data_IF_755987754585
#
_entry.id   IF_755987754585
#
_cell.length_a   1.000
_cell.length_b   1.000
_cell.length_c   1.000
_cell.angle_alpha   90.00
_cell.angle_beta   90.00
_cell.angle_gamma   90.00
#
_symmetry.space_group_name_H-M   'P 1'
#
loop_
_entity.id
_entity.type
_entity.pdbx_description
1 polymer ?
#
# COMPACT_ATOMS: atom_id res chain seq x y z
N UNK A 1 21.15 -8.58 5.44
CA UNK A 1 20.92 -9.54 5.16
C UNK A 1 21.02 -10.85 5.92
N UNK A 2 22.05 -10.39 6.82
CA UNK A 2 22.26 -11.71 7.95
C UNK A 2 21.28 -12.19 8.23
N UNK A 3 19.99 -11.52 9.17
CA UNK A 3 18.90 -11.91 9.57
C UNK A 3 17.71 -12.29 8.57
N UNK A 4 17.38 -12.09 7.35
CA UNK A 4 17.02 -12.55 6.29
C UNK A 4 17.65 -14.00 5.63
N UNK A 5 18.84 -14.05 5.51
CA UNK A 5 19.48 -15.13 4.82
C UNK A 5 19.71 -16.15 5.93
N UNK A 6 19.63 -15.77 7.55
CA UNK A 6 19.09 -16.76 8.51
C UNK A 6 18.07 -17.55 8.43
N UNK A 7 16.84 -16.52 7.60
CA UNK A 7 15.26 -17.10 7.70
C UNK A 7 15.30 -17.84 6.30
N UNK A 8 16.33 -17.73 5.36
CA UNK A 8 15.61 -18.88 4.76
C UNK A 8 15.73 -17.64 3.15
N UNK A 9 15.37 -16.31 3.18
CA UNK A 9 14.96 -15.78 2.37
C UNK A 9 16.26 -14.72 1.41
N UNK A 10 15.78 -14.88 0.10
CA UNK A 10 16.79 -13.91 -0.64
C UNK A 10 16.44 -12.85 -0.48
N UNK A 11 17.15 -11.80 -0.63
CA UNK A 11 16.78 -10.58 -1.40
C UNK A 11 17.35 -10.20 -2.66
N UNK A 12 17.02 -10.40 -3.66
CA UNK A 12 17.56 -10.05 -4.94
C UNK A 12 17.87 -8.89 -5.12
N UNK A 13 18.30 -8.39 -6.09
CA UNK A 13 18.57 -6.44 -6.64
C UNK A 13 16.91 -6.67 -7.39
N UNK A 14 16.16 -7.66 -8.11
CA UNK A 14 14.69 -7.39 -8.16
C UNK A 14 13.47 -7.02 -7.09
N UNK A 15 14.01 -7.52 -6.13
CA UNK A 15 13.42 -6.78 -4.65
C UNK A 15 13.54 -5.51 -4.14
N UNK A 16 14.20 -4.62 -4.78
CA UNK A 16 14.56 -3.19 -4.96
C UNK A 16 13.41 -2.38 -4.74
N UNK A 17 12.59 -2.46 -5.86
CA UNK A 17 11.64 -1.24 -6.22
C UNK A 17 10.05 -1.74 -5.42
N UNK A 18 9.73 -2.98 -5.37
CA UNK A 18 8.17 -3.08 -5.01
C UNK A 18 7.79 -3.61 -6.10
N UNK A 19 7.88 -3.21 -7.59
CA UNK A 19 7.72 -3.04 -8.42
C UNK A 19 8.00 -4.09 -9.42
N UNK A 20 8.86 -4.89 -8.85
CA UNK A 20 9.29 -6.16 -9.41
C UNK A 20 8.32 -7.25 -9.95
N UNK A 21 7.26 -7.38 -8.93
CA UNK A 21 5.95 -7.98 -9.23
C UNK A 21 5.33 -7.26 -10.30
N UNK A 22 5.46 -6.31 -10.84
CA UNK A 22 4.93 -5.55 -12.36
C UNK A 22 4.62 -6.54 -13.14
N UNK A 23 5.75 -7.39 -13.41
CA UNK A 23 5.53 -7.91 -15.08
C UNK A 23 6.02 -9.07 -14.89
N UNK A 24 6.17 -9.81 -13.81
CA UNK A 24 6.61 -11.38 -13.72
C UNK A 24 6.51 -11.84 -12.76
N UNK A 25 5.40 -11.78 -11.76
CA UNK A 25 5.33 -12.65 -10.19
C UNK A 25 6.36 -13.58 -10.09
N UNK A 26 8.05 -13.38 -10.79
CA UNK A 26 8.36 -14.07 -10.51
C UNK A 26 10.10 -13.97 -9.42
N UNK A 27 9.74 -14.59 -8.22
CA UNK A 27 10.57 -14.15 -7.22
C UNK A 27 11.33 -15.69 -7.39
N UNK A 28 12.47 -15.60 -7.41
CA UNK A 28 13.71 -16.80 -7.68
C UNK A 28 13.06 -18.19 -6.95
N UNK A 29 12.69 -18.05 -5.56
CA UNK A 29 12.40 -19.39 -4.95
C UNK A 29 10.39 -19.57 -5.29
N UNK A 30 9.86 -18.80 -6.06
CA UNK A 30 8.49 -18.66 -5.87
C UNK A 30 7.76 -19.16 -7.03
N UNK A 31 6.65 -19.71 -6.72
CA UNK A 31 5.93 -20.23 -8.31
C UNK A 31 4.95 -19.68 -8.20
N UNK A 32 4.05 -18.75 -8.95
CA UNK A 32 3.42 -17.58 -8.35
C UNK A 32 3.90 -16.68 -7.25
N UNK A 33 3.55 -15.56 -6.91
CA UNK A 33 3.86 -14.31 -6.13
C UNK A 33 2.76 -14.24 -5.12
N UNK A 34 1.35 -13.46 -5.77
CA UNK A 34 -0.01 -13.41 -5.69
C UNK A 34 -0.86 -13.30 -6.41
N UNK A 35 -2.36 -13.57 -6.21
CA UNK A 35 -3.67 -13.20 -6.86
C UNK A 35 -3.77 -14.39 -8.24
N UNK A 36 -2.91 -15.86 -7.46
CA UNK A 36 -2.77 -16.91 -8.40
C UNK A 36 -4.14 -17.70 -8.40
N UNK A 37 -5.82 -17.28 -8.02
CA UNK A 37 -6.47 -18.50 -8.17
C UNK A 37 -6.68 -18.42 -9.32
N UNK A 38 -6.96 -17.98 -10.76
CA UNK A 38 -7.30 -17.85 -11.79
C UNK A 38 -5.63 -18.37 -12.66
N UNK A 39 -4.52 -18.84 -11.85
CA UNK A 39 -3.46 -19.34 -12.73
C UNK A 39 -3.76 -21.10 -12.73
N UNK A 40 -4.61 -21.47 -11.30
CA UNK A 40 -5.02 -23.00 -10.98
C UNK A 40 -6.61 -22.88 -12.01
N UNK A 41 -7.42 -22.13 -11.60
CA UNK A 41 -8.25 -22.32 -12.28
C UNK A 41 -8.79 -21.01 -13.32
N UNK A 42 -8.57 -21.48 -14.70
CA UNK A 42 -8.83 -20.22 -15.56
C UNK A 42 -10.29 -20.32 -15.40
N UNK A 43 -11.42 -19.23 -15.37
CA UNK A 43 -12.47 -18.57 -16.05
C UNK A 43 -12.47 -19.47 -17.40
N UNK A 44 -10.96 -18.98 -18.49
CA UNK A 44 -11.51 -19.02 -19.93
C UNK A 44 -11.98 -20.67 -19.96
N UNK A 45 -11.30 -21.85 -19.37
CA UNK A 45 -11.65 -23.12 -19.47
C UNK A 45 -12.67 -23.43 -18.90
N UNK A 46 -12.85 -23.25 -17.71
CA UNK A 46 -14.35 -23.84 -16.21
C UNK A 46 -15.52 -23.16 -16.80
N UNK A 47 -15.72 -21.53 -16.85
CA UNK A 47 -16.95 -20.70 -16.30
C UNK A 47 -17.95 -20.89 -16.94
N UNK A 48 -18.02 -21.44 -18.43
CA UNK A 48 -19.19 -22.25 -19.26
C UNK A 48 -19.80 -23.42 -18.81
N UNK A 49 -18.89 -23.75 -18.65
CA UNK A 49 -19.34 -25.64 -18.15
C UNK A 49 -19.66 -25.61 -16.68
N UNK A 50 -18.45 -24.95 -15.92
CA UNK A 50 -18.59 -25.40 -13.99
C UNK A 50 -18.60 -23.83 -13.33
N UNK A 51 -19.41 -22.42 -13.74
CA UNK A 51 -19.71 -21.79 -12.61
C UNK A 51 -19.92 -21.67 -11.22
N UNK A 52 -19.72 -22.97 -10.99
CA UNK A 52 -20.14 -23.37 -9.48
C UNK A 52 -18.70 -23.36 -8.81
N UNK A 53 -17.59 -23.29 -9.62
CA UNK A 53 -16.48 -23.50 -9.47
C UNK A 53 -15.95 -21.88 -9.14
N UNK A 54 -16.51 -20.94 -9.64
CA UNK A 54 -16.42 -19.44 -9.47
C UNK A 54 -17.06 -19.15 -8.00
N UNK A 55 -16.69 -17.65 -7.44
CA UNK A 55 -17.62 -17.30 -6.16
C UNK A 55 -18.88 -16.77 -6.89
N UNK A 56 -19.88 -16.81 -5.76
CA UNK A 56 -21.23 -16.30 -5.79
C UNK A 56 -21.02 -15.10 -4.82
N UNK A 57 -22.00 -14.18 -5.71
CA UNK A 57 -22.12 -13.20 -5.08
C UNK A 57 -23.46 -12.27 -5.22
N UNK A 58 -24.67 -12.04 -4.54
CA UNK A 58 -26.07 -11.75 -4.77
C UNK A 58 -26.75 -12.72 -5.69
N UNK A 59 -26.66 -14.41 -5.08
CA UNK A 59 -26.86 -15.39 -5.61
C UNK A 59 -26.47 -15.75 -6.99
N UNK A 60 -25.54 -14.99 -7.77
CA UNK A 60 -24.74 -15.08 -8.99
C UNK A 60 -23.37 -15.38 -9.03
N UNK A 61 -23.38 -16.55 -9.72
CA UNK A 61 -21.51 -16.69 -9.92
C UNK A 61 -21.40 -15.99 -10.97
N UNK A 62 -20.10 -15.78 -10.60
CA UNK A 62 -19.34 -15.01 -11.62
C UNK A 62 -17.78 -14.68 -11.85
N UNK A 63 -16.79 -14.60 -12.61
CA UNK A 63 -15.28 -14.63 -12.85
C UNK A 63 -14.90 -13.19 -12.81
N UNK A 64 -16.24 -12.23 -13.05
CA UNK A 64 -16.08 -10.55 -13.22
C UNK A 64 -16.77 -9.74 -12.24
N UNK A 65 -16.26 -9.15 -11.69
CA UNK A 65 -16.91 -8.13 -10.75
C UNK A 65 -17.01 -6.43 -10.90
N UNK A 66 -17.02 -5.72 -11.22
CA UNK A 66 -16.83 -4.20 -10.85
C UNK A 66 -15.44 -3.94 -12.39
N UNK A 67 -15.27 -4.80 -12.83
CA UNK A 67 -13.96 -4.78 -13.57
C UNK A 67 -12.61 -5.36 -13.70
N UNK A 68 -12.87 -5.97 -12.09
CA UNK A 68 -11.86 -6.89 -11.44
C UNK A 68 -12.32 -8.41 -11.43
N UNK A 69 -10.98 -9.20 -11.20
CA UNK A 69 -11.33 -10.57 -10.95
C UNK A 69 -12.30 -11.05 -9.87
N UNK A 70 -13.29 -12.09 -10.43
CA UNK A 70 -13.61 -12.60 -9.01
C UNK A 70 -13.17 -13.70 -8.16
N UNK A 71 -13.39 -14.11 -7.41
CA UNK A 71 -12.83 -15.18 -6.03
C UNK A 71 -13.28 -16.79 -7.49
N UNK A 72 -12.44 -17.81 -6.14
CA UNK A 72 -12.70 -19.33 -6.54
C UNK A 72 -13.75 -19.49 -5.27
N UNK A 73 -14.83 -20.72 -5.38
CA UNK A 73 -15.77 -21.23 -4.14
C UNK A 73 -14.85 -22.48 -3.40
N UNK A 74 -14.20 -22.36 -2.55
CA UNK A 74 -13.21 -23.14 -2.13
C UNK A 74 -13.95 -24.46 -1.57
N UNK A 75 -15.09 -24.19 -1.00
CA UNK A 75 -15.72 -25.26 -0.71
C UNK A 75 -16.43 -26.15 -1.76
N UNK A 76 -16.01 -26.04 -2.79
CA UNK A 76 -16.02 -27.13 -4.20
C UNK A 76 -15.16 -27.97 -3.98
N UNK A 77 -15.57 -28.89 -3.81
CA UNK A 77 -14.20 -30.37 -3.87
C UNK A 77 -13.76 -30.61 -5.35
N UNK A 78 -14.38 -30.72 -6.39
CA UNK A 78 -13.51 -29.97 -7.99
C UNK A 78 -12.99 -29.34 -8.07
N UNK A 79 -13.12 -28.21 -7.46
CA UNK A 79 -11.87 -26.93 -7.34
C UNK A 79 -10.74 -26.79 -6.47
N UNK A 80 -11.17 -27.78 -5.64
CA UNK A 80 -9.82 -28.60 -4.69
C UNK A 80 -8.77 -29.88 -5.68
N UNK A 81 -9.45 -30.53 -5.94
CA UNK A 81 -8.83 -31.55 -7.35
C UNK A 81 -8.16 -30.78 -8.03
N UNK A 82 -9.02 -29.84 -8.91
CA UNK A 82 -8.16 -29.33 -9.85
C UNK A 82 -6.52 -28.55 -9.51
N UNK A 83 -7.16 -28.07 -8.07
CA UNK A 83 -5.92 -26.81 -7.73
C UNK A 83 -4.81 -28.39 -7.47
N UNK A 84 -4.98 -29.18 -6.45
CA UNK A 84 -4.19 -30.49 -6.13
C UNK A 84 -3.44 -30.93 -6.84
N UNK A 85 -4.13 -31.03 -8.31
CA UNK A 85 -3.29 -31.98 -9.39
C UNK A 85 -2.67 -30.78 -10.24
N UNK A 86 -2.78 -30.00 -10.11
CA UNK A 86 -2.11 -28.70 -10.90
C UNK A 86 -1.05 -28.14 -10.26
N UNK A 87 -1.16 -27.92 -8.61
CA UNK A 87 0.04 -27.19 -7.89
C UNK A 87 1.22 -28.16 -7.58
N UNK A 88 0.80 -29.86 -7.54
CA UNK A 88 1.78 -30.86 -7.35
C UNK A 88 2.57 -31.01 -9.06
N UNK A 89 1.66 -30.60 -10.26
CA UNK A 89 2.87 -30.57 -11.23
C UNK A 89 3.78 -29.77 -11.48
N UNK A 90 2.72 -28.21 -11.03
CA UNK A 90 3.76 -27.49 -10.73
C UNK A 90 5.45 -27.29 -10.16
N UNK A 91 5.17 -28.31 -8.26
CA UNK A 91 5.96 -28.79 -7.34
C UNK A 91 7.30 -29.50 -8.67
N UNK A 92 6.69 -30.40 -9.16
CA UNK A 92 7.47 -31.50 -9.86
C UNK A 92 8.05 -31.00 -11.11
N UNK A 93 7.32 -30.10 -12.01
CA UNK A 93 8.33 -29.29 -13.28
C UNK A 93 9.28 -28.12 -12.61
N UNK A 94 9.44 -27.42 -10.95
CA UNK A 94 10.02 -26.29 -10.92
C UNK A 94 10.52 -26.74 -9.62
N UNK A 95 11.71 -27.99 -9.80
CA UNK A 95 12.63 -27.84 -8.47
C UNK A 95 13.05 -27.35 -7.59
N UNK A 96 13.63 -26.16 -8.39
CA UNK A 96 14.48 -25.12 -8.30
C UNK A 96 13.46 -24.11 -6.82
N UNK A 97 12.10 -24.08 -6.95
CA UNK A 97 11.01 -23.48 -6.06
C UNK A 97 10.74 -24.07 -5.03
N UNK A 98 10.90 -23.14 -4.12
CA UNK A 98 10.47 -23.48 -2.74
C UNK A 98 8.92 -23.39 -2.24
N UNK A 99 8.44 -22.29 -2.75
CA UNK A 99 7.34 -21.39 -2.05
C UNK A 99 6.27 -21.51 -3.28
N UNK A 100 4.95 -22.12 -3.54
CA UNK A 100 4.24 -22.07 -4.27
C UNK A 100 2.51 -21.25 -3.92
N UNK A 101 2.84 -20.57 -4.39
CA UNK A 101 1.21 -19.26 -4.08
C UNK A 101 0.19 -20.29 -4.19
N UNK A 102 -1.11 -20.15 -3.39
CA UNK A 102 -2.39 -19.62 -3.94
C UNK A 102 -2.84 -19.19 -2.93
N UNK A 103 -3.75 -17.97 -3.72
CA UNK A 103 -3.71 -16.87 -2.76
C UNK A 103 -4.97 -15.92 -3.48
N UNK A 104 -5.83 -15.51 -3.19
CA UNK A 104 -6.92 -14.45 -3.55
C UNK A 104 -6.62 -13.35 -4.89
N UNK A 105 -7.65 -13.35 -5.61
CA UNK A 105 -7.39 -12.29 -6.70
C UNK A 105 -7.59 -10.93 -6.31
N UNK A 106 -6.66 -10.01 -6.75
CA UNK A 106 -6.89 -8.82 -6.23
C UNK A 106 -8.48 -7.87 -6.62
N UNK A 107 -9.38 -7.78 -5.97
CA UNK A 107 -10.55 -7.66 -5.46
C UNK A 107 -11.07 -7.25 -4.63
N UNK A 108 -11.63 -5.96 -3.89
CA UNK A 108 -11.84 -5.29 -3.03
C UNK A 108 -12.94 -5.01 -2.76
N UNK A 109 -13.73 -5.50 -4.16
CA UNK A 109 -15.69 -5.47 -4.43
C UNK A 109 -16.07 -7.20 -3.77
N UNK A 110 -14.95 -8.58 -3.89
CA UNK A 110 -15.68 -9.47 -3.82
C UNK A 110 -15.25 -10.27 -2.50
N UNK A 111 -16.00 -9.97 -1.62
CA UNK A 111 -15.69 -10.92 0.21
C UNK A 111 -15.39 -12.15 -0.22
N UNK A 112 -14.96 -12.75 -1.08
CA UNK A 112 -15.18 -14.26 -0.74
C UNK A 112 -16.14 -14.71 -1.75
N UNK A 113 -16.48 -15.90 -1.66
CA UNK A 113 -17.85 -16.88 -1.77
C UNK A 113 -18.73 -16.36 -0.89
N UNK A 114 -20.08 -16.44 -1.39
CA UNK A 114 -21.50 -15.97 -0.27
C UNK A 114 -22.24 -17.59 -0.72
N UNK A 115 -21.44 -18.61 -1.25
CA UNK A 115 -22.57 -19.81 -1.10
C UNK A 115 -22.70 -20.07 0.42
N UNK A 116 -23.74 -21.20 0.28
CA UNK A 116 -24.07 -21.26 1.60
C UNK A 116 -22.94 -22.14 3.17
N UNK A 117 -21.98 -23.27 2.12
CA UNK A 117 -20.95 -23.70 2.71
C UNK A 117 -19.77 -22.81 2.90
N UNK A 118 -19.51 -21.69 2.17
CA UNK A 118 -18.10 -21.16 2.18
C UNK A 118 -18.52 -20.05 3.72
N UNK A 119 -19.75 -19.42 3.62
CA UNK A 119 -20.69 -18.46 4.41
C UNK A 119 -20.23 -19.13 5.67
N UNK A 120 -21.05 -20.47 5.87
CA UNK A 120 -20.33 -21.45 7.09
C UNK A 120 -19.27 -21.77 7.67
N UNK A 121 -18.52 -22.04 6.87
CA UNK A 121 -17.20 -21.98 7.30
C UNK A 121 -16.36 -21.01 7.89
N UNK A 122 -16.57 -19.95 6.85
CA UNK A 122 -16.03 -18.32 7.45
C UNK A 122 -16.37 -18.26 8.63
N UNK A 123 -17.53 -18.04 8.98
CA UNK A 123 -18.47 -17.53 10.21
C UNK A 123 -18.30 -18.36 11.46
N UNK A 124 -17.49 -19.53 10.93
CA UNK A 124 -17.59 -20.61 12.38
C UNK A 124 -15.63 -20.35 12.73
N UNK A 125 -14.77 -19.30 11.51
CA UNK A 125 -13.50 -19.14 11.45
C UNK A 125 -13.43 -17.46 12.51
N UNK A 126 -14.61 -17.03 13.01
CA UNK A 126 -14.78 -15.75 13.39
C UNK A 126 -15.03 -15.15 12.10
N UNK A 127 -15.20 -14.97 11.05
CA UNK A 127 -16.20 -14.02 10.11
C UNK A 127 -15.09 -13.99 9.20
N UNK A 128 -14.04 -14.50 8.91
CA UNK A 128 -12.98 -13.86 8.32
C UNK A 128 -13.20 -15.20 7.06
N UNK A 129 -12.52 -14.63 5.86
CA UNK A 129 -12.47 -15.82 4.53
C UNK A 129 -11.66 -16.77 4.67
N UNK A 130 -10.60 -16.71 5.88
CA UNK A 130 -9.70 -17.66 6.40
C UNK A 130 -10.42 -19.31 6.45
N UNK A 131 -11.36 -18.93 7.17
CA UNK A 131 -12.68 -20.03 7.57
C UNK A 131 -12.74 -21.07 6.19
N UNK A 132 -12.74 -20.91 5.18
CA UNK A 132 -12.46 -21.37 3.91
C UNK A 132 -11.23 -21.65 3.21
N UNK A 133 -10.38 -20.57 3.06
CA UNK A 133 -9.18 -21.10 2.94
C UNK A 133 -8.01 -21.26 3.38
N UNK A 134 -7.71 -21.45 5.06
CA UNK A 134 -6.92 -22.25 5.44
C UNK A 134 -7.12 -23.85 5.37
N UNK A 135 -8.14 -24.38 5.95
CA UNK A 135 -8.40 -26.13 5.60
C UNK A 135 -8.16 -26.15 4.58
N UNK A 136 -8.32 -25.45 3.60
CA UNK A 136 -8.44 -26.02 1.38
C UNK A 136 -6.36 -25.85 1.62
N UNK A 137 -6.00 -24.96 1.73
CA UNK A 137 -3.99 -24.87 2.23
C UNK A 137 -3.55 -25.75 2.86
N UNK A 138 -4.14 -25.94 3.74
CA UNK A 138 -3.55 -27.24 4.70
C UNK A 138 -3.99 -28.66 4.07
N UNK A 139 -4.75 -28.96 3.51
CA UNK A 139 -4.75 -29.65 2.94
C UNK A 139 -3.58 -29.75 1.47
N UNK A 140 -3.75 -28.68 0.99
CA UNK A 140 -2.31 -28.97 -0.08
C UNK A 140 -1.33 -29.21 0.46
N UNK A 141 -0.93 -28.67 1.62
CA UNK A 141 0.30 -28.76 1.98
C UNK A 141 0.64 -29.94 2.98
N UNK A 142 -0.37 -31.07 3.50
CA UNK A 142 -0.17 -32.26 3.12
C UNK A 142 0.07 -33.05 2.66
N UNK A 143 -0.49 -33.05 1.30
CA UNK A 143 -0.76 -33.60 0.10
C UNK A 143 0.87 -33.00 -0.54
N UNK A 144 1.44 -32.12 -0.29
CA UNK A 144 2.27 -31.60 -0.99
C UNK A 144 3.95 -32.59 -0.15
N UNK A 145 3.63 -32.16 1.10
CA UNK A 145 5.03 -32.98 2.02
C UNK A 145 4.57 -34.32 1.69
N UNK A 146 3.57 -34.98 1.79
CA UNK A 146 3.10 -37.02 1.24
C UNK A 146 3.72 -37.08 -0.09
N UNK A 147 3.94 -36.16 -1.16
CA UNK A 147 4.35 -36.77 -2.69
C UNK A 147 5.72 -36.31 -2.59
N UNK A 148 5.76 -35.14 -2.20
CA UNK A 148 7.78 -34.55 -2.11
C UNK A 148 8.41 -34.61 -0.63
N UNK A 149 8.50 -35.96 0.15
CA UNK A 149 8.83 -35.92 1.60
C UNK A 149 10.37 -35.45 1.45
N UNK A 150 11.00 -35.49 0.27
CA UNK A 150 12.71 -34.82 0.47
C UNK A 150 12.76 -33.83 0.35
N UNK A 151 11.45 -32.75 -0.50
CA UNK A 151 11.77 -31.60 -0.72
C UNK A 151 11.62 -30.74 0.48
N UNK A 152 11.92 -29.49 0.55
CA UNK A 152 11.33 -28.40 1.40
C UNK A 152 10.08 -27.68 0.33
N UNK A 153 8.89 -27.75 0.74
CA UNK A 153 7.94 -27.07 -0.12
C UNK A 153 6.98 -26.40 0.87
N UNK A 154 6.99 -25.35 0.36
CA UNK A 154 5.44 -24.58 1.05
C UNK A 154 4.77 -23.70 0.17
N UNK A 155 3.75 -23.75 1.43
CA UNK A 155 2.63 -23.48 0.58
C UNK A 155 2.31 -22.44 1.00
N UNK A 156 2.19 -20.86 0.04
CA UNK A 156 2.08 -19.82 0.40
C UNK A 156 0.44 -18.75 0.27
N UNK A 157 0.04 -17.99 0.95
CA UNK A 157 -0.95 -17.44 0.75
C UNK A 157 -1.05 -15.59 0.80
N UNK A 158 -1.64 -14.83 0.55
CA UNK A 158 -2.13 -13.88 1.34
C UNK A 158 -3.00 -13.86 2.67
N UNK A 159 -2.83 -12.94 3.47
CA UNK A 159 -3.73 -12.58 4.14
C UNK A 159 -3.68 -11.20 4.27
N UNK A 160 -5.08 -10.99 3.06
CA UNK A 160 -5.55 -9.61 2.23
C UNK A 160 -7.18 -9.23 2.45
N UNK A 161 -7.25 -7.94 2.34
CA UNK A 161 -8.64 -7.94 2.52
C UNK A 161 -9.69 -8.62 3.33
N UNK A 162 -10.51 -9.77 2.55
CA UNK A 162 -11.38 -10.64 3.40
C UNK A 162 -10.68 -11.92 4.24
N UNK A 163 -9.27 -12.05 3.96
CA UNK A 163 -8.70 -12.84 4.43
C UNK A 163 -7.55 -12.40 5.38
N UNK A 164 -7.64 -11.32 5.61
CA UNK A 164 -6.74 -10.29 5.96
C UNK A 164 -6.81 -10.96 7.74
N UNK A 165 -8.25 -10.83 8.14
CA UNK A 165 -7.84 -11.59 9.85
C UNK A 165 -7.27 -12.64 10.27
N UNK A 166 -6.85 -12.91 11.42
CA UNK A 166 -6.66 -14.65 11.72
C UNK A 166 -7.55 -15.51 12.00
N UNK A 167 -8.31 -16.78 11.83
CA UNK A 167 -8.71 -17.51 11.94
C UNK A 167 -9.55 -17.92 13.23
N UNK A 168 -10.30 -18.15 13.76
CA UNK A 168 -10.57 -18.72 15.51
C UNK A 168 -10.59 -19.93 15.14
N UNK A 169 -9.36 -20.95 15.86
CA UNK A 169 -9.94 -22.17 15.72
C UNK A 169 -9.47 -23.40 14.82
N UNK A 170 -8.55 -22.26 13.48
CA UNK A 170 -7.62 -23.51 12.89
C UNK A 170 -6.53 -23.05 12.71
N UNK A 171 -5.31 -23.57 12.91
CA UNK A 171 -3.88 -23.59 12.40
C UNK A 171 -2.64 -24.16 11.83
N UNK A 172 -2.26 -22.96 10.98
CA UNK A 172 -1.78 -23.87 9.82
C UNK A 172 -1.22 -24.80 9.99
N UNK A 173 -0.87 -25.73 8.80
CA UNK A 173 0.41 -26.97 9.06
C UNK A 173 1.56 -26.50 8.60
N UNK A 174 2.48 -27.42 9.18
CA UNK A 174 4.16 -26.45 9.36
C UNK A 174 4.81 -26.25 7.63
N UNK A 175 4.39 -26.26 7.00
CA UNK A 175 4.99 -25.95 5.91
C UNK A 175 3.91 -24.96 4.85
N UNK A 176 3.06 -24.06 5.68
CA UNK A 176 1.93 -23.48 4.97
C UNK A 176 2.83 -21.79 5.62
N UNK A 177 2.73 -20.74 5.05
CA UNK A 177 3.64 -19.52 4.72
C UNK A 177 2.47 -18.37 4.67
N UNK A 178 1.97 -17.22 5.24
CA UNK A 178 1.39 -16.20 5.45
C UNK A 178 2.03 -15.27 5.07
N UNK A 179 1.20 -15.16 3.86
CA UNK A 179 1.61 -13.64 3.36
C UNK A 179 0.82 -11.99 3.99
N UNK A 180 1.44 -12.11 5.15
CA UNK A 180 0.69 -10.86 5.75
C UNK A 180 0.57 -9.54 5.58
N UNK A 181 0.09 -8.57 5.16
CA UNK A 181 -0.97 -7.65 4.41
C UNK A 181 -0.64 -6.40 5.43
N UNK A 182 -0.06 -5.38 5.63
CA UNK A 182 -0.25 -4.36 6.60
C UNK A 182 -0.75 -3.10 6.40
N UNK A 183 -1.69 -3.51 5.07
CA UNK A 183 -2.62 -2.68 4.64
C UNK A 183 -3.81 -1.41 5.43
N UNK A 184 -3.28 -1.81 6.67
CA UNK A 184 -4.81 -1.03 7.82
C UNK A 184 -3.42 -0.37 8.95
N UNK A 185 -2.07 -0.39 8.52
CA UNK A 185 -1.43 0.02 9.36
C UNK A 185 -1.19 1.04 8.95
N UNK A 186 -0.54 2.68 10.21
CA UNK A 186 -0.24 3.73 9.52
C UNK A 186 1.28 3.36 9.43
N UNK A 187 1.75 4.19 8.31
CA UNK A 187 3.13 4.32 7.74
C UNK A 187 3.84 5.46 8.40
N UNK A 188 2.95 6.31 9.54
CA UNK A 188 3.90 7.28 9.69
C UNK A 188 4.34 7.28 11.38
N UNK A 189 3.76 5.96 12.08
CA UNK A 189 3.74 5.34 12.98
C UNK A 189 4.27 4.17 13.40
N UNK A 190 5.65 4.00 13.89
CA UNK A 190 6.01 3.01 14.35
C UNK A 190 5.27 1.90 15.02
N UNK A 191 5.36 0.30 14.38
CA UNK A 191 4.78 -0.43 15.20
C UNK A 191 5.14 -1.16 16.70
N UNK A 192 6.45 -0.62 17.02
CA UNK A 192 6.84 -0.74 18.27
C UNK A 192 6.22 0.11 19.50
N UNK A 193 6.03 1.28 18.72
CA UNK A 193 5.07 1.91 19.58
C UNK A 193 3.79 2.61 18.67
N UNK A 194 2.92 1.65 18.62
CA UNK A 194 1.89 2.31 17.98
C UNK A 194 0.93 3.05 18.59
N UNK A 195 0.99 3.02 19.60
CA UNK A 195 0.16 4.21 20.02
C UNK A 195 -1.59 3.54 19.77
N UNK A 196 -2.61 4.72 19.82
CA UNK A 196 -4.11 4.02 19.39
C UNK A 196 -4.12 4.59 17.48
N UNK A 197 -5.06 3.20 17.09
CA UNK A 197 -5.46 3.46 15.70
C UNK A 197 -4.84 2.44 14.93
N UNK A 198 -4.35 3.20 13.63
CA UNK A 198 -4.24 1.93 12.39
C UNK A 198 -2.43 1.25 13.07
N UNK A 199 -2.09 1.93 13.20
CA UNK A 199 -0.50 0.79 13.87
C UNK A 199 -0.89 0.19 14.41
N UNK A 200 -2.16 0.22 15.77
CA UNK A 200 -1.94 -0.35 17.11
C UNK A 200 -2.91 -1.62 16.49
N UNK A 201 -3.67 -1.23 14.92
CA UNK A 201 -4.32 -2.05 14.64
C UNK A 201 -3.65 -3.67 13.69
N UNK A 202 -2.70 -3.27 13.06
CA UNK A 202 -1.58 -3.95 12.73
C UNK A 202 -0.39 -4.83 13.74
N UNK A 203 -0.30 -3.86 14.58
CA UNK A 203 0.22 -4.58 15.77
C UNK A 203 -0.18 -5.66 16.19
N UNK A 204 -1.67 -5.42 16.42
CA UNK A 204 -2.20 -6.63 17.13
C UNK A 204 -2.88 -7.82 16.28
N UNK A 205 -2.65 -7.68 15.29
CA UNK A 205 -2.73 -8.31 14.18
C UNK A 205 -1.83 -9.57 13.80
N UNK A 206 -0.49 -8.79 13.91
CA UNK A 206 0.54 -10.03 14.12
C UNK A 206 0.50 -10.57 15.56
N UNK A 207 0.14 -10.57 16.65
CA UNK A 207 -0.26 -11.34 17.49
C UNK A 207 -1.09 -12.14 17.53
N UNK A 208 -2.47 -11.93 16.83
CA UNK A 208 -3.36 -12.95 16.19
C UNK A 208 -3.33 -13.71 15.62
N UNK A 209 -2.25 -13.54 14.49
CA UNK A 209 -1.56 -14.26 13.46
C UNK A 209 -0.45 -15.09 14.06
N UNK A 210 0.80 -14.90 14.90
CA UNK A 210 1.06 -16.09 15.74
C UNK A 210 0.47 -16.93 16.44
N UNK A 211 -0.86 -16.80 16.70
CA UNK A 211 -1.79 -18.23 17.66
C UNK A 211 -1.60 -18.86 16.39
N UNK A 212 -1.73 -18.73 15.22
CA UNK A 212 -2.20 -19.31 13.54
C UNK A 212 -0.83 -20.09 13.50
N UNK A 213 0.08 -19.37 12.99
CA UNK A 213 1.12 -19.80 12.25
C UNK A 213 2.69 -19.37 12.68
N UNK A 214 3.49 -20.34 12.29
CA UNK A 214 4.89 -19.44 13.24
C UNK A 214 5.78 -18.91 11.92
N UNK A 215 4.94 -19.26 10.43
CA UNK A 215 5.33 -18.90 9.27
C UNK A 215 5.06 -17.33 8.55
N UNK A 216 5.48 -16.16 8.92
CA UNK A 216 4.67 -15.28 8.31
C UNK A 216 5.66 -14.35 8.07
N UNK A 217 5.61 -13.91 6.80
CA UNK A 217 5.78 -13.04 5.47
C UNK A 217 5.24 -11.54 6.14
N UNK A 218 5.79 -10.79 6.07
CA UNK A 218 5.07 -9.14 6.02
C UNK A 218 5.07 -8.75 4.48
N UNK A 219 3.62 -8.39 3.94
CA UNK A 219 3.44 -7.89 2.91
C UNK A 219 3.44 -6.35 3.43
N UNK A 220 4.61 -5.41 3.24
CA UNK A 220 4.67 -3.90 3.61
C UNK A 220 4.23 -2.76 3.00
N UNK A 221 3.53 -1.74 3.02
CA UNK A 221 4.02 -1.08 1.76
C UNK A 221 4.64 0.27 2.47
N UNK A 222 5.39 0.92 1.84
CA UNK A 222 6.29 2.02 2.29
C UNK A 222 5.79 3.52 1.33
N UNK A 223 4.88 3.40 0.62
CA UNK A 223 4.45 4.49 -0.01
C UNK A 223 2.80 5.12 -0.02
N UNK A 224 2.32 5.96 -0.50
CA UNK A 224 1.28 6.43 -0.86
C UNK A 224 0.94 6.13 -1.91
N UNK A 225 -0.50 5.10 -1.94
CA UNK A 225 -0.98 4.93 -3.70
C UNK A 225 -1.79 5.57 -4.41
N UNK A 226 -2.14 5.89 -3.76
CA UNK A 226 -3.45 7.29 -3.86
C UNK A 226 -2.81 8.38 -4.78
N UNK A 227 -1.54 8.97 -4.37
CA UNK A 227 -0.88 10.07 -4.28
C UNK A 227 1.15 9.57 -4.19
N UNK A 228 1.41 9.00 -5.35
CA UNK A 228 2.46 8.46 -5.60
C UNK A 228 3.95 9.83 -5.42
N UNK A 229 3.49 10.72 -5.70
CA UNK A 229 4.16 12.03 -5.82
C UNK A 229 3.95 12.87 -4.74
N UNK A 230 3.58 12.67 -3.56
CA UNK A 230 3.18 13.13 -2.53
C UNK A 230 3.97 13.07 -1.74
N UNK A 231 4.86 14.64 -0.90
CA UNK A 231 5.82 13.92 0.31
C UNK A 231 5.48 12.95 1.40
N UNK A 232 6.70 12.10 1.58
CA UNK A 232 5.71 11.51 2.59
C UNK A 232 6.86 10.59 3.59
N UNK A 233 6.87 11.65 4.63
CA UNK A 233 8.24 11.20 5.54
C UNK A 233 8.26 10.29 6.22
N UNK A 234 8.59 9.12 5.96
CA UNK A 234 8.44 7.58 7.30
C UNK A 234 9.61 6.81 6.98
N UNK A 235 10.26 7.89 6.64
CA UNK A 235 11.69 6.70 6.93
C UNK A 235 12.26 6.75 8.88
N UNK A 236 11.57 7.90 9.43
CA UNK A 236 11.77 7.42 10.71
C UNK A 236 11.19 6.61 11.80
N UNK A 237 9.94 5.74 11.08
CA UNK A 237 10.09 4.65 11.80
C UNK A 237 10.19 3.16 11.08
N UNK A 238 11.13 3.63 9.77
CA UNK A 238 11.32 2.18 9.15
C UNK A 238 12.18 1.15 10.15
N UNK A 239 13.20 1.70 10.81
CA UNK A 239 14.06 0.63 11.73
C UNK A 239 13.09 -0.13 12.86
N UNK A 240 12.00 1.01 13.45
CA UNK A 240 11.63 0.42 14.65
C UNK A 240 10.60 -0.69 13.87
N UNK A 241 9.73 -0.52 13.08
CA UNK A 241 8.69 -1.17 12.25
C UNK A 241 10.15 -2.60 11.52
N UNK A 242 11.51 -2.70 11.11
CA UNK A 242 12.35 -3.72 11.26
C UNK A 242 11.85 -4.65 12.77
N UNK A 243 12.57 -3.83 13.55
CA UNK A 243 12.63 -4.47 14.71
C UNK A 243 11.63 -4.94 15.19
N UNK A 244 10.39 -4.48 14.96
CA UNK A 244 9.03 -4.86 15.53
C UNK A 244 9.23 -6.19 14.69
N UNK A 245 8.92 -6.58 13.50
CA UNK A 245 9.30 -7.89 12.85
C UNK A 245 10.02 -8.61 13.53
N UNK A 246 11.38 -8.57 13.42
CA UNK A 246 12.49 -9.10 14.17
C UNK A 246 11.68 -9.92 15.72
N UNK A 247 11.45 -9.12 16.37
CA UNK A 247 10.96 -9.65 17.59
C UNK A 247 9.77 -10.51 17.66
N UNK A 248 9.31 -10.48 16.56
CA UNK A 248 7.48 -11.30 16.15
C UNK A 248 8.25 -11.73 15.33
N UNK A 249 9.24 -12.65 15.25
CA UNK A 249 9.49 -13.85 14.65
C UNK A 249 9.03 -13.94 12.56
N UNK A 250 8.87 -12.85 12.32
CA UNK A 250 8.60 -12.29 11.02
C UNK A 250 10.13 -12.74 10.01
N UNK A 251 9.91 -13.73 9.16
CA UNK A 251 10.34 -14.91 8.60
C UNK A 251 11.09 -13.77 7.18
N UNK A 252 10.06 -13.06 6.83
CA UNK A 252 10.79 -12.25 5.65
C UNK A 252 9.82 -10.98 5.14
N UNK A 253 10.03 -9.59 4.74
CA UNK A 253 9.45 -8.58 4.34
C UNK A 253 9.58 -8.25 3.08
N UNK A 254 8.70 -8.16 2.36
CA UNK A 254 8.54 -7.31 1.11
C UNK A 254 8.25 -5.72 1.25
N UNK A 255 8.95 -5.10 0.74
CA UNK A 255 8.20 -3.65 1.20
C UNK A 255 7.67 -3.45 -0.55
N UNK A 256 6.57 -3.34 -0.93
CA UNK A 256 6.04 -2.53 -1.75
C UNK A 256 6.10 -0.84 -1.97
N UNK A 257 6.84 -0.54 -2.82
CA UNK A 257 7.09 1.05 -2.79
C UNK A 257 6.62 1.41 -4.40
N UNK A 258 6.85 2.48 -4.81
CA UNK A 258 6.59 3.11 -6.09
C UNK A 258 7.29 2.58 -7.15
N UNK A 259 6.43 2.30 -8.14
CA UNK A 259 6.85 1.57 -9.94
C UNK A 259 6.96 2.15 -10.45
N UNK A 260 7.70 3.08 -10.17
CA UNK A 260 8.16 4.82 -11.02
C UNK A 260 9.38 5.36 -10.21
N UNK A 261 9.89 5.92 -10.56
CA UNK A 261 11.55 6.55 -10.47
C UNK A 261 11.05 8.02 -9.60
N UNK A 262 9.85 8.61 -10.81
CA UNK A 262 9.76 9.98 -9.49
C UNK A 262 8.24 9.98 -8.75
N UNK A 263 8.07 8.73 -8.14
CA UNK A 263 7.61 8.21 -7.02
C UNK A 263 8.12 9.25 -5.64
N UNK A 264 7.83 9.94 -4.72
CA UNK A 264 8.26 10.34 -3.62
C UNK A 264 9.56 9.45 -3.41
N UNK A 265 10.95 9.93 -3.29
CA UNK A 265 12.27 9.63 -2.71
C UNK A 265 12.78 8.33 -3.24
N UNK A 266 11.79 7.59 -4.12
CA UNK A 266 11.67 6.42 -4.87
C UNK A 266 13.21 6.12 -4.82
N UNK A 267 14.18 6.23 -5.15
CA UNK A 267 15.68 5.92 -5.41
C UNK A 267 15.95 5.62 -4.37
N UNK A 268 16.06 6.75 -3.14
CA UNK A 268 16.50 7.03 -2.12
C UNK A 268 15.98 5.87 -1.08
N UNK A 269 14.45 5.49 -1.10
CA UNK A 269 14.06 4.57 -0.07
C UNK A 269 14.11 3.32 -0.53
N UNK A 270 14.46 2.72 -1.91
CA UNK A 270 15.14 1.58 -2.27
C UNK A 270 16.30 1.38 -1.79
N UNK A 271 17.35 2.38 -1.39
CA UNK A 271 18.29 2.34 -1.08
C UNK A 271 18.05 1.50 0.66
N UNK A 272 17.91 2.84 1.31
CA UNK A 272 17.47 2.53 2.69
C UNK A 272 16.85 1.53 3.08
N UNK A 273 15.70 1.19 2.58
CA UNK A 273 14.88 -0.49 2.56
C UNK A 273 16.06 -1.39 2.40
N UNK A 274 16.60 -1.62 1.38
CA UNK A 274 17.45 -2.51 1.00
C UNK A 274 18.65 -2.88 2.18
N UNK A 275 19.39 -1.81 2.71
CA UNK A 275 20.15 -1.78 3.38
C UNK A 275 19.32 -2.02 5.06
N UNK A 276 18.36 -1.43 4.96
CA UNK A 276 17.57 -1.65 6.30
C UNK A 276 17.23 -3.67 5.84
N UNK A 277 16.95 -4.12 5.57
CA UNK A 277 17.02 -5.65 5.13
C UNK A 277 17.74 -6.47 4.84
N UNK A 278 19.09 -5.59 4.90
CA UNK A 278 20.08 -6.33 4.80
C UNK A 278 20.80 -6.76 6.23
N UNK A 279 20.98 -5.17 6.41
CA UNK A 279 21.37 -5.11 8.10
C UNK A 279 20.35 -5.64 9.28
N UNK A 280 19.32 -5.35 9.37
CA UNK A 280 18.09 -5.87 10.23
C UNK A 280 18.19 -4.59 11.18
N UNK A 281 17.33 -3.92 12.56
CA UNK A 281 17.60 -3.18 13.28
C UNK A 281 18.36 -2.83 13.76
N UNK A 282 19.52 -2.82 13.84
CA UNK A 282 20.37 -2.09 14.44
C UNK A 282 21.42 -1.26 13.45
N UNK A 283 21.09 -1.19 12.33
CA UNK A 283 21.15 -0.17 10.91
C UNK A 283 20.54 1.69 11.80
N UNK A 284 21.81 2.78 11.37
CA UNK A 284 21.56 3.39 12.03
C UNK A 284 20.88 4.08 11.01
N UNK A 285 19.05 3.85 10.86
CA UNK A 285 18.51 4.34 9.15
C UNK A 285 18.74 5.98 8.93
N UNK A 286 18.91 7.09 10.37
CA UNK A 286 19.21 8.46 10.19
C UNK A 286 20.67 8.80 9.46
N UNK A 287 21.58 8.82 10.18
CA UNK A 287 22.85 8.47 9.71
C UNK A 287 22.82 7.78 8.26
N UNK A 288 22.15 7.33 8.06
CA UNK A 288 22.30 6.28 6.39
C UNK A 288 21.86 7.49 5.37
N UNK A 289 20.75 7.88 5.97
CA UNK A 289 19.38 9.18 4.74
C UNK A 289 20.31 9.86 4.65
N UNK A 290 21.18 10.49 5.84
CA UNK A 290 22.52 11.63 5.96
C UNK A 290 23.61 11.57 4.91
N UNK A 291 24.00 10.11 5.09
CA UNK A 291 24.86 9.47 3.99
C UNK A 291 24.76 9.70 2.75
N UNK A 292 23.49 9.44 2.47
CA UNK A 292 22.51 8.85 0.99
C UNK A 292 22.56 10.61 0.46
N UNK A 293 22.20 11.43 1.16
CA UNK A 293 21.87 12.48 0.44
C UNK A 293 23.07 13.38 0.43
N UNK A 294 23.92 13.43 1.29
CA UNK A 294 25.55 13.93 1.18
C UNK A 294 26.32 13.82 0.08
N UNK A 295 26.18 11.90 -0.40
CA UNK A 295 26.39 11.74 -1.56
C UNK A 295 26.03 11.88 -2.78
N UNK A 296 24.49 11.93 -2.99
CA UNK A 296 23.94 12.32 -4.06
C UNK A 296 23.81 13.38 -4.43
N UNK A 297 23.49 14.61 -2.88
CA UNK A 297 23.26 16.14 -3.45
C UNK A 297 24.67 17.31 -3.19
N UNK A 298 25.50 16.62 -3.11
CA UNK A 298 26.70 17.24 -2.64
C UNK A 298 26.60 18.35 -2.25
N UNK A 299 26.60 19.67 -2.66
CA UNK A 299 27.00 21.10 -2.37
C UNK A 299 25.00 21.36 -1.47
N UNK A 300 24.25 20.43 -2.31
CA UNK A 300 22.72 21.31 -1.62
C UNK A 300 22.29 20.17 -0.69
N UNK A 301 23.41 19.30 -0.26
CA UNK A 301 22.81 17.84 1.19
C UNK A 301 22.88 18.97 1.83
N UNK A 302 22.87 20.23 2.57
CA UNK A 302 22.33 20.77 3.90
C UNK A 302 20.73 21.45 3.90
N UNK A 303 20.85 21.67 2.74
CA UNK A 303 19.13 21.82 2.66
C UNK A 303 18.43 20.78 1.98
N UNK A 304 18.53 19.87 0.89
CA UNK A 304 17.54 18.32 1.48
C UNK A 304 17.71 18.07 2.49
N UNK A 305 18.34 18.13 3.46
CA UNK A 305 19.05 17.05 4.81
C UNK A 305 17.29 18.37 5.53
N UNK A 306 17.96 19.70 5.69
CA UNK A 306 16.32 20.94 6.14
C UNK A 306 15.13 19.95 5.43
N UNK A 307 14.97 19.87 4.13
CA UNK A 307 13.70 19.38 3.37
C UNK A 307 13.15 18.16 4.12
N UNK A 308 14.26 16.67 4.26
CA UNK A 308 13.79 15.83 4.79
C UNK A 308 13.09 15.94 6.64
N UNK A 309 14.08 16.78 7.19
CA UNK A 309 13.87 17.04 8.76
C UNK A 309 12.46 17.78 8.72
N UNK A 310 12.13 18.68 7.74
CA UNK A 310 11.09 19.52 8.10
C UNK A 310 9.43 19.09 7.93
N UNK A 311 9.82 18.26 6.93
CA UNK A 311 8.39 17.09 6.83
C UNK A 311 8.43 16.18 7.56
N UNK A 312 9.55 15.69 8.32
CA UNK A 312 8.94 14.49 9.22
C UNK A 312 8.43 15.37 10.66
N UNK A 313 9.45 16.54 11.22
CA UNK A 313 8.88 17.87 12.33
C UNK A 313 7.62 17.81 11.88
N UNK A 314 7.12 18.30 10.46
CA UNK A 314 5.68 18.87 10.30
C UNK A 314 4.74 17.69 10.67
N UNK A 315 4.88 16.32 10.20
CA UNK A 315 4.08 14.97 10.13
C UNK A 315 3.89 14.83 11.96
N UNK A 316 4.98 15.02 12.85
CA UNK A 316 4.97 14.94 13.99
C UNK A 316 4.03 15.83 15.26
N UNK A 317 3.88 16.98 14.74
CA UNK A 317 3.31 17.93 15.27
C UNK A 317 2.07 18.01 14.54
N UNK A 318 1.55 17.26 13.41
CA UNK A 318 0.20 16.94 13.30
C UNK A 318 -0.32 16.15 13.53
N UNK A 319 -2.31 16.25 13.75
CA UNK A 319 -2.72 14.88 13.67
C UNK A 319 -3.11 13.95 12.60
N UNK A 320 -2.02 14.05 11.33
CA UNK A 320 -1.97 13.82 10.36
C UNK A 320 -0.97 11.78 10.10
N UNK A 321 -2.13 10.80 9.65
CA UNK A 321 -1.58 9.74 9.43
C UNK A 321 -1.23 9.58 8.05
N UNK A 322 -0.07 8.71 7.71
CA UNK A 322 0.51 7.93 6.73
C UNK A 322 -0.22 6.72 6.10
N UNK A 323 -1.69 6.84 5.56
CA UNK A 323 -1.97 5.73 4.84
C UNK A 323 -1.79 5.49 3.92
N UNK A 324 -2.23 4.00 3.18
CA UNK A 324 -2.14 3.69 2.33
C UNK A 324 -2.55 4.61 0.44
N UNK A 325 -3.92 4.87 0.92
CA UNK A 325 -5.14 5.24 0.26
C UNK A 325 -5.14 6.42 0.54
N UNK A 326 -4.37 7.45 1.53
CA UNK A 326 -5.06 8.79 2.21
C UNK A 326 -4.82 9.54 0.76
N UNK A 327 -5.70 11.07 0.37
CA UNK A 327 -6.12 11.66 -0.05
C UNK A 327 -5.35 12.97 0.08
N UNK A 328 -5.01 13.98 -0.91
CA UNK A 328 -4.24 15.10 0.09
C UNK A 328 -5.14 15.95 1.20
N UNK A 329 -6.57 16.00 0.95
CA UNK A 329 -7.00 16.11 2.05
C UNK A 329 -6.93 16.45 3.45
N UNK A 330 -6.65 15.00 3.99
CA UNK A 330 -5.97 14.44 4.94
C UNK A 330 -5.08 15.31 5.57
N UNK A 331 -4.33 16.11 4.94
CA UNK A 331 -3.28 16.75 5.01
C UNK A 331 -3.32 18.46 5.26
N UNK A 332 -4.26 18.71 4.61
CA UNK A 332 -4.06 20.43 4.56
C UNK A 332 -4.07 21.00 5.47
N UNK A 333 -4.21 20.70 6.72
CA UNK A 333 -4.07 21.20 7.86
C UNK A 333 -2.91 21.20 9.06
N UNK A 334 -2.41 20.02 8.34
CA UNK A 334 -1.17 18.99 8.76
C UNK A 334 0.31 19.53 8.12
N UNK A 335 0.85 18.36 7.75
CA UNK A 335 2.35 18.53 7.36
C UNK A 335 2.63 19.57 5.52
N UNK A 336 1.41 18.84 5.47
CA UNK A 336 1.26 19.80 3.75
C UNK A 336 0.14 20.81 3.68
N UNK A 337 0.50 21.58 5.02
CA UNK A 337 -0.53 23.16 4.96
C UNK A 337 0.26 23.98 4.27
N UNK A 338 -0.61 24.93 4.02
CA UNK A 338 0.22 25.79 2.72
C UNK A 338 1.36 26.53 3.17
N UNK A 339 1.52 26.69 4.10
CA UNK A 339 2.80 27.63 4.87
C UNK A 339 3.82 26.58 4.98
N UNK A 340 3.54 25.48 5.22
CA UNK A 340 4.60 24.20 5.25
C UNK A 340 5.22 23.68 3.91
N UNK A 341 4.15 23.97 2.91
CA UNK A 341 4.62 23.56 1.30
C UNK A 341 4.96 24.41 0.31
N UNK A 342 4.93 25.80 1.37
CA UNK A 342 5.73 26.95 0.93
C UNK A 342 7.12 26.98 1.28
N UNK A 343 7.37 26.80 2.28
CA UNK A 343 8.39 26.44 3.24
C UNK A 343 9.40 25.45 2.59
N UNK A 344 9.10 23.76 2.23
CA UNK A 344 9.33 23.33 1.46
C UNK A 344 10.50 23.84 0.29
N UNK A 345 9.40 24.75 -0.72
CA UNK A 345 9.86 24.86 -2.01
C UNK A 345 10.95 26.08 -1.61
N UNK A 346 10.96 27.00 -0.40
CA UNK A 346 11.57 27.93 -0.13
C UNK A 346 13.37 26.80 0.06
N UNK A 347 12.91 25.96 0.71
CA UNK A 347 14.57 25.45 0.57
C UNK A 347 14.58 24.95 0.06
N UNK A 348 14.03 23.83 -1.14
CA UNK A 348 14.75 23.62 -2.50
C UNK A 348 14.88 24.84 -2.90
N UNK A 349 14.07 25.71 -3.84
CA UNK A 349 14.86 26.73 -4.06
C UNK A 349 16.37 27.15 -3.70
N UNK A 350 16.75 27.10 -2.51
CA UNK A 350 18.08 27.43 -1.72
C UNK A 350 19.13 26.20 -1.96
N UNK A 351 18.85 25.20 -1.87
CA UNK A 351 19.40 23.82 -2.92
C UNK A 351 19.69 23.77 -3.65
N UNK A 352 19.09 24.76 -5.35
CA UNK A 352 19.02 24.97 -6.61
C UNK A 352 19.73 25.76 -6.44
N UNK A 353 20.02 26.98 -5.59
CA UNK A 353 20.93 28.52 -5.89
C UNK A 353 22.33 27.95 -5.48
N UNK A 354 22.97 26.98 -4.29
CA UNK A 354 23.96 26.24 -3.87
C UNK A 354 24.33 25.50 -5.32
N UNK A 355 24.00 24.86 -6.28
CA UNK A 355 24.55 24.07 -7.29
C UNK A 355 23.80 24.58 -8.83
N UNK A 356 23.67 25.98 -8.58
CA UNK A 356 23.00 26.31 -10.15
C UNK A 356 24.36 26.12 -11.40
N UNK A 357 24.01 25.62 -12.25
CA UNK A 357 25.13 24.83 -13.46
C UNK A 357 25.66 23.82 -13.17
N UNK A 358 25.40 22.99 -12.13
CA UNK A 358 25.26 21.61 -12.05
C UNK A 358 24.35 20.83 -12.05
N UNK A 359 23.98 20.63 -14.04
CA UNK A 359 23.25 20.36 -14.42
C UNK A 359 22.35 18.55 -13.17
N UNK A 360 23.95 17.69 -13.41
CA UNK A 360 23.40 16.53 -12.54
C UNK A 360 22.66 16.71 -11.45
N UNK A 361 23.19 17.50 -10.47
CA UNK A 361 22.46 17.78 -9.62
C UNK A 361 21.39 18.31 -9.06
N UNK A 362 21.59 19.42 -9.87
CA UNK A 362 19.41 20.30 -10.50
C UNK A 362 18.61 19.45 -10.68
N UNK A 363 19.47 18.20 -11.36
CA UNK A 363 18.12 16.97 -12.02
C UNK A 363 17.78 16.38 -11.00
N UNK A 364 19.11 15.82 -10.09
CA UNK A 364 18.40 15.32 -8.82
C UNK A 364 17.40 16.09 -8.06
N UNK A 365 17.75 17.44 -7.85
CA UNK A 365 16.60 18.46 -6.70
C UNK A 365 15.14 17.77 -7.65
N UNK A 366 15.05 17.90 -8.97
CA UNK A 366 14.01 18.12 -9.71
C UNK A 366 12.67 17.13 -9.57
N UNK A 367 13.17 16.14 -8.72
CA UNK A 367 11.92 15.13 -8.33
C UNK A 367 11.62 15.80 -6.69
N UNK A 368 12.63 16.32 -6.05
CA UNK A 368 12.27 17.15 -4.75
C UNK A 368 11.01 18.31 -5.35
N UNK A 369 11.56 19.01 -6.15
CA UNK A 369 10.82 19.93 -6.56
C UNK A 369 9.18 19.45 -6.80
N UNK A 370 9.30 18.22 -8.30
CA UNK A 370 8.32 17.64 -8.70
C UNK A 370 6.88 17.36 -7.47
N UNK A 371 7.61 16.83 -6.39
CA UNK A 371 6.76 16.33 -5.52
C UNK A 371 6.38 17.37 -4.91
N UNK A 372 6.60 18.76 -4.59
CA UNK A 372 6.29 20.00 -4.13
C UNK A 372 5.10 20.30 -4.34
N UNK A 373 5.42 20.62 -6.18
CA UNK A 373 4.86 21.26 -7.03
C UNK A 373 3.50 20.40 -7.23
N UNK A 374 3.49 19.15 -7.06
CA UNK A 374 2.37 18.37 -7.16
C UNK A 374 1.26 18.50 -5.77
N UNK A 375 2.41 18.38 -4.52
CA UNK A 375 1.23 18.73 -3.10
C UNK A 375 0.62 20.06 -3.46
N UNK A 376 1.33 20.99 -4.09
CA UNK A 376 1.34 22.47 -3.64
C UNK A 376 0.12 22.79 -4.91
N UNK A 377 0.17 22.26 -6.58
CA UNK A 377 -1.06 22.59 -7.19
C UNK A 377 -2.29 22.22 -6.68
N UNK A 378 -2.32 21.13 -5.44
CA UNK A 378 -3.76 20.35 -5.10
C UNK A 378 -4.01 21.46 -3.82
N UNK A 379 -3.48 22.36 -3.19
CA UNK A 379 -4.21 22.94 -2.02
C UNK A 379 -5.07 23.73 -2.48
N UNK A 380 -6.25 23.66 -2.09
CA UNK A 380 -7.76 24.14 -1.91
C UNK A 380 -7.55 26.30 -1.71
N UNK A 381 -6.28 26.46 -1.20
CA UNK A 381 -6.26 28.06 -0.37
C UNK A 381 -4.73 28.69 -0.91
N UNK A 382 -4.63 28.23 -2.13
CA UNK A 382 -3.79 28.86 -2.70
C UNK A 382 -4.32 30.16 -3.97
N UNK A 383 -3.34 31.02 -4.09
CA UNK A 383 -3.46 31.98 -5.50
C UNK A 383 -4.27 31.07 -6.92
N UNK A 384 -5.22 31.81 -7.09
CA UNK A 384 -4.70 30.65 -9.07
C UNK A 384 -3.60 31.16 -9.53
N UNK A 385 -2.63 32.54 -9.55
CA UNK A 385 -1.02 32.57 -10.20
C UNK A 385 -0.34 30.95 -9.33
N UNK A 386 -0.41 31.05 -8.05
CA UNK A 386 0.64 30.12 -7.44
C UNK A 386 0.62 29.02 -7.96
N UNK A 387 -1.03 28.79 -8.62
CA UNK A 387 -1.64 26.50 -8.56
C UNK A 387 -0.83 27.24 -9.53
N UNK A 388 -1.24 27.74 -10.88
CA UNK A 388 -0.49 27.83 -12.16
C UNK A 388 0.74 27.85 -12.65
N UNK A 389 1.53 28.23 -11.38
CA UNK A 389 3.00 28.50 -11.93
C UNK A 389 3.54 26.51 -11.37
N UNK A 390 2.76 26.04 -10.40
CA UNK A 390 3.08 25.12 -9.32
C UNK A 390 2.64 23.92 -10.67
N UNK A 391 1.24 23.93 -11.29
CA UNK A 391 0.76 23.73 -12.17
C UNK A 391 1.77 23.57 -13.57
N UNK A 392 2.13 24.52 -13.66
CA UNK A 392 3.15 24.33 -14.77
C UNK A 392 4.73 23.39 -14.83
N UNK A 393 5.13 23.91 -13.13
CA UNK A 393 6.63 23.37 -12.73
C UNK A 393 6.56 21.68 -13.04
N UNK A 394 5.26 21.03 -12.62
CA UNK A 394 4.80 19.74 -12.31
C UNK A 394 4.93 18.99 -13.85
N UNK A 395 3.94 20.04 -14.73
CA UNK A 395 3.94 19.40 -16.45
C UNK A 395 4.82 19.66 -16.85
N UNK A 396 6.01 20.21 -16.71
CA UNK A 396 7.51 20.81 -17.59
C UNK A 396 8.00 19.29 -16.73
N UNK A 397 8.16 19.11 -15.09
CA UNK A 397 9.27 17.78 -14.86
C UNK A 397 8.35 16.60 -14.80
N UNK A 398 7.43 16.43 -15.30
CA UNK A 398 6.82 14.97 -15.54
C UNK A 398 6.82 14.31 -16.73
N UNK A 399 6.81 15.87 -18.03
CA UNK A 399 7.07 15.25 -19.10
C UNK A 399 9.14 15.01 -19.48
N UNK A 400 9.92 16.23 -18.76
CA UNK A 400 11.79 15.97 -18.27
C UNK A 400 11.79 14.77 -18.02
N UNK A 401 11.04 14.24 -17.13
CA UNK A 401 11.07 12.81 -16.60
C UNK A 401 10.86 11.75 -16.63
N UNK A 402 9.96 11.76 -17.70
CA UNK A 402 9.25 10.36 -17.92
C UNK A 402 8.59 9.70 -17.20
N UNK A 403 7.46 10.72 -16.62
CA UNK A 403 6.52 10.32 -15.64
C UNK A 403 5.59 10.02 -15.98
N UNK A 404 4.38 8.67 -15.79
CA UNK A 404 3.24 7.99 -16.59
C UNK A 404 2.54 8.08 -15.55
N UNK A 405 3.31 7.65 -13.79
CA UNK A 405 2.08 7.09 -12.94
C UNK A 405 2.13 8.27 -11.61
N UNK A 406 0.73 8.92 -11.31
CA UNK A 406 0.73 9.62 -10.27
C UNK A 406 -0.44 8.90 -8.94
N UNK A 407 -0.93 7.50 -9.40
CA UNK A 407 -1.41 6.82 -8.60
C UNK A 407 -1.25 5.69 -9.05
N UNK A 408 -1.11 4.50 -8.16
CA UNK A 408 -1.27 3.01 -8.60
C UNK A 408 -2.18 2.32 -9.98
N UNK A 409 -3.16 2.81 -10.05
CA UNK A 409 -4.17 2.67 -11.04
C UNK A 409 -4.59 3.66 -12.08
N UNK A 410 -3.87 4.89 -12.13
CA UNK A 410 -4.43 6.03 -12.65
C UNK A 410 -2.82 6.31 -13.22
N UNK A 411 -2.89 6.35 -15.23
CA UNK A 411 -1.91 7.44 -15.35
C UNK A 411 -2.01 9.07 -15.46
N UNK A 412 -0.90 9.61 -16.20
CA UNK A 412 -0.94 10.96 -15.95
C UNK A 412 -1.96 11.88 -16.78
N UNK A 413 -2.12 10.76 -17.98
CA UNK A 413 -3.47 11.32 -18.93
C UNK A 413 -4.75 11.53 -18.44
N UNK A 414 -5.11 10.08 -17.69
CA UNK A 414 -6.65 10.16 -16.28
C UNK A 414 -6.24 11.47 -15.40
N UNK A 415 -5.20 12.07 -14.68
CA UNK A 415 -4.81 12.27 -13.74
C UNK A 415 -5.22 14.19 -14.03
N UNK A 416 -4.30 14.45 -16.16
CA UNK A 416 -4.96 15.66 -16.27
C UNK A 416 -6.49 15.98 -16.69
N UNK A 417 -7.18 15.18 -16.99
CA UNK A 417 -8.61 14.57 -17.52
C UNK A 417 -9.19 15.64 -15.96
N UNK A 418 -9.01 14.63 -15.26
CA UNK A 418 -9.59 15.26 -13.88
C UNK A 418 -9.14 16.36 -13.03
N UNK A 419 -7.82 16.48 -13.23
CA UNK A 419 -7.87 18.18 -12.41
C UNK A 419 -8.15 19.24 -12.35
N UNK A 420 -9.14 19.34 -13.31
CA UNK A 420 -9.63 20.83 -13.08
C UNK A 420 -10.89 20.77 -12.04
N UNK A 421 -11.59 19.39 -11.93
CA UNK A 421 -12.73 18.51 -11.36
C UNK A 421 -11.89 18.64 -9.99
N UNK A 422 -11.07 17.82 -10.05
CA UNK A 422 -10.24 18.42 -8.29
C UNK A 422 -10.11 19.37 -7.74
N UNK A 423 -9.46 20.07 -8.15
CA UNK A 423 -9.70 21.81 -7.85
C UNK A 423 -10.30 22.07 -7.29
N UNK A 424 -11.55 22.38 -7.85
CA UNK A 424 -12.55 22.52 -8.05
C UNK A 424 -13.41 21.84 -6.75
N UNK A 425 -13.40 20.99 -6.77
CA UNK A 425 -14.16 20.22 -5.33
C UNK A 425 -13.21 20.39 -4.30
N UNK A 426 -11.92 20.56 -4.21
CA UNK A 426 -11.28 20.52 -3.22
C UNK A 426 -11.49 22.11 -2.50
N UNK A 427 -11.31 22.95 -3.36
CA UNK A 427 -12.11 24.39 -2.63
C UNK A 427 -13.35 24.87 -2.46
N UNK A 428 -13.83 23.87 -2.86
CA UNK A 428 -15.51 23.83 -2.12
C UNK A 428 -15.84 23.07 -1.46
N UNK A 429 -15.06 21.53 -0.77
CA UNK A 429 -14.50 20.98 0.62
C UNK A 429 -14.20 22.24 1.47
N UNK A 430 -13.05 22.95 1.41
CA UNK A 430 -12.58 23.86 2.05
C UNK A 430 -14.22 24.68 2.37
N UNK A 431 -14.69 25.33 1.66
CA UNK A 431 -15.44 26.16 1.87
C UNK A 431 -16.70 25.87 2.50
N UNK A 432 -17.03 24.60 2.28
CA UNK A 432 -18.43 23.97 2.39
C UNK A 432 -18.83 24.23 4.38
N UNK A 433 -17.98 24.57 5.39
CA UNK A 433 -18.33 25.09 6.67
C UNK A 433 -19.44 26.30 6.41
N UNK A 434 -18.28 27.15 5.62
CA UNK A 434 -18.69 28.77 5.61
C UNK A 434 -19.94 29.10 5.02
N UNK A 435 -19.85 28.34 3.90
CA UNK A 435 -21.36 28.25 2.96
C UNK A 435 -22.17 27.86 3.75
N UNK A 436 -22.10 26.47 4.60
CA UNK A 436 -23.34 26.01 6.03
C UNK A 436 -23.62 26.87 6.76
N UNK A 437 -22.84 28.00 7.42
CA UNK A 437 -23.15 28.88 8.03
C UNK A 437 -23.61 29.55 7.56
N UNK A 438 -23.21 30.29 6.40
CA UNK A 438 -24.31 31.29 5.40
C UNK A 438 -25.59 31.02 5.25
N UNK A 439 -25.61 29.46 5.37
CA UNK A 439 -27.32 29.04 4.69
C UNK A 439 -28.10 28.64 6.21
N UNK A 440 -26.69 28.82 7.10
CA UNK A 440 -28.13 29.14 8.05
C UNK A 440 -28.61 30.45 8.83
N UNK A 441 -27.07 30.85 8.72
CA UNK A 441 -27.83 32.77 8.62
C UNK A 441 -29.31 33.09 7.82
N UNK A 442 -29.33 32.54 7.09
CA UNK A 442 -29.99 33.04 5.66
C UNK A 442 -31.40 32.63 5.76
N UNK A 443 -31.13 31.33 6.67
CA UNK A 443 -32.87 30.45 7.15
C UNK A 443 -33.47 31.00 8.47
N UNK A 444 -32.01 31.49 9.47
CA UNK A 444 -32.78 32.19 10.86
C UNK A 444 -32.84 33.56 10.46
N UNK A 445 -32.70 34.41 9.65
CA UNK A 445 -32.81 35.58 9.16
C UNK A 445 -34.53 35.50 8.34
N UNK A 446 -34.71 34.58 7.64
CA UNK A 446 -36.07 34.60 6.78
C UNK A 446 -37.22 34.04 7.90
N UNK A 447 -37.13 33.12 9.16
CA UNK A 447 -37.29 32.58 10.13
C UNK A 447 -37.89 34.16 10.72
N UNK A 448 -36.80 34.83 11.49
CA UNK A 448 -36.89 35.89 11.86
C UNK A 448 -38.02 37.45 11.43
N UNK A 449 -38.19 37.18 9.97
CA UNK A 449 -38.55 37.82 8.91
C UNK A 449 -40.35 37.64 9.26
N UNK A 450 -40.28 36.51 8.71
CA UNK A 450 -41.98 35.51 9.08
C UNK A 450 -42.40 36.31 10.37
N UNK A 451 -41.83 35.93 11.35
CA UNK A 451 -41.99 35.93 12.62
C UNK A 451 -42.34 37.44 12.62
N UNK A 452 -41.79 38.59 12.54
CA UNK A 452 -41.87 39.93 12.26
C UNK A 452 -43.23 40.71 11.47
N UNK A 453 -43.29 39.64 10.69
CA UNK A 453 -44.71 40.01 9.94
C UNK A 453 -46.00 39.28 10.17
N UNK A 454 -45.65 38.02 10.53
CA UNK A 454 -46.98 37.58 11.67
C UNK A 454 -47.40 38.64 12.97
N UNK A 455 -46.55 39.31 13.52
CA UNK A 455 -46.69 40.34 14.65
C UNK A 455 -47.20 41.25 14.32
N UNK A 456 -47.16 42.08 13.21
CA UNK A 456 -47.72 42.95 12.60
C UNK A 456 -48.93 42.91 12.17
N UNK A 457 -49.83 41.73 11.83
CA UNK A 457 -50.97 41.47 11.61
C UNK A 457 -51.90 40.39 12.32
N UNK A 458 -51.49 40.71 13.89
CA UNK A 458 -52.03 40.45 14.99
C UNK A 458 -51.94 41.79 15.60
#
# INVERSE_FOLDING_TARGET
MPTLRKRGIKVTPENRRGTILGKGRQHIDWQYWCHSYYDYVSPDEYFDTHPEYFSMKGGKRRYVYNGGEGQLCLSNPEVYDIVEKEMLRLIGEHPEKKYFDFSCNDNFWVKGCQCKECKKLDKAAGGTGMGTLLPFLNKLARKARAVYPDREVYISTLAYFHTLKAPKGIKTEPNVVIKLCSMPGDQGTSYLDPGNGNAREFHDMIAKWKEVTDKIVVWDYVVNFKNLLVPFPNFGVQRDNQQFFEENNVQGVFHQGSRDEGGESAIMRDYILSKLMWEGSTMDVGGEVSRYIMAYYGEAAPEVIEYYNATAANLAKSSSTLGLYDNNMSHWFGYLSKGNVRRYEDIINRAYDKVKGNEEIESRLDYLRLNVAYAKMLLPNIGIKERNEAKATFDRLVDEKGITMIEELSNLDKFNAQYPMMVTTNVLIMLSPLILVILIALIVGIVLLVKRKKKRKS
#
